data_IF_765059478332
#
_entry.id   IF_765059478332
#
_cell.length_a   1.000
_cell.length_b   1.000
_cell.length_c   1.000
_cell.angle_alpha   90.00
_cell.angle_beta   90.00
_cell.angle_gamma   90.00
#
_symmetry.space_group_name_H-M   'P 1'
#
loop_
_entity.id
_entity.type
_entity.pdbx_description
1 polymer ?
#
# COMPACT_ATOMS: atom_id res chain seq x y z
N UNK A 1 -10.10 8.41 -10.34
CA UNK A 1 -9.31 7.83 -11.56
C UNK A 1 -8.03 8.44 -11.23
N UNK A 2 -6.86 7.56 -11.16
CA UNK A 2 -5.63 8.35 -11.02
C UNK A 2 -4.91 8.51 -12.70
N UNK A 3 -4.30 9.39 -12.23
CA UNK A 3 -3.75 9.75 -13.82
C UNK A 3 -2.07 10.62 -13.93
N UNK A 4 -1.61 10.22 -15.10
CA UNK A 4 -0.45 11.28 -14.89
C UNK A 4 -0.44 12.08 -15.96
N UNK A 5 0.64 13.22 -15.95
CA UNK A 5 0.30 14.23 -16.96
C UNK A 5 2.26 14.70 -17.30
N UNK A 6 3.06 14.16 -18.75
CA UNK A 6 3.98 14.41 -18.48
C UNK A 6 5.00 14.02 -17.75
N UNK A 7 4.85 12.79 -17.03
CA UNK A 7 5.80 12.59 -15.37
C UNK A 7 7.08 12.46 -16.13
N UNK A 8 7.86 13.00 -15.78
CA UNK A 8 9.22 12.77 -16.13
C UNK A 8 10.75 12.75 -15.03
N UNK A 9 11.41 11.73 -15.27
CA UNK A 9 12.44 11.88 -14.46
C UNK A 9 13.43 11.54 -14.78
N UNK A 10 14.64 12.64 -14.48
CA UNK A 10 16.09 12.42 -14.68
C UNK A 10 17.10 12.33 -13.82
N UNK A 11 17.73 11.01 -13.85
CA UNK A 11 19.01 10.70 -12.71
C UNK A 11 20.51 11.29 -13.41
N UNK A 12 21.17 12.45 -13.24
CA UNK A 12 21.92 13.29 -14.26
C UNK A 12 20.95 13.41 -15.71
N UNK A 13 21.99 12.83 -16.70
CA UNK A 13 22.23 13.21 -18.11
C UNK A 13 21.19 11.65 -18.19
N UNK A 14 20.59 10.75 -17.30
CA UNK A 14 19.94 9.70 -17.78
C UNK A 14 18.38 10.09 -17.36
N UNK A 15 17.63 10.04 -18.79
CA UNK A 15 15.72 10.17 -18.45
C UNK A 15 15.69 8.76 -18.35
N UNK A 16 14.94 8.75 -17.46
CA UNK A 16 14.59 6.74 -16.85
C UNK A 16 12.92 6.68 -17.18
N UNK A 17 12.44 7.76 -17.32
CA UNK A 17 11.18 8.46 -17.37
C UNK A 17 10.82 9.56 -17.94
N UNK A 18 10.21 9.42 -19.28
CA UNK A 18 10.13 10.74 -20.47
C UNK A 18 8.95 11.27 -20.88
N UNK A 19 8.33 12.01 -19.99
CA UNK A 19 6.67 12.47 -20.44
C UNK A 19 5.62 11.50 -20.56
N UNK A 20 5.58 11.07 -19.68
CA UNK A 20 4.67 9.96 -19.90
C UNK A 20 3.20 10.18 -19.23
N UNK A 21 2.51 10.38 -20.42
CA UNK A 21 0.74 10.52 -19.40
C UNK A 21 0.07 9.33 -19.68
N UNK A 22 -0.70 9.22 -18.79
CA UNK A 22 -1.72 7.69 -18.67
C UNK A 22 -3.01 8.20 -17.45
N UNK A 23 -3.88 8.01 -18.42
CA UNK A 23 -5.01 7.73 -17.10
C UNK A 23 -5.67 6.23 -16.45
N UNK A 24 -5.73 6.12 -15.49
CA UNK A 24 -6.19 4.22 -14.83
C UNK A 24 -7.31 4.78 -14.20
N UNK A 25 -8.21 3.84 -14.85
CA UNK A 25 -10.13 4.51 -14.54
C UNK A 25 -10.21 3.46 -13.22
N UNK A 26 -11.51 3.88 -12.55
CA UNK A 26 -11.53 2.96 -11.33
C UNK A 26 -12.17 2.06 -11.88
N UNK A 27 -12.03 1.10 -10.70
CA UNK A 27 -12.59 -0.82 -11.50
C UNK A 27 -11.78 -1.23 -12.24
N UNK A 28 -10.97 -1.08 -12.64
CA UNK A 28 -10.00 -1.64 -13.47
C UNK A 28 -8.78 -2.31 -13.22
N UNK A 29 -8.16 -3.32 -13.71
CA UNK A 29 -7.06 -4.22 -14.03
C UNK A 29 -6.43 -3.28 -14.83
N UNK A 30 -5.14 -2.70 -14.72
CA UNK A 30 -3.94 -2.14 -16.03
C UNK A 30 -2.83 -2.63 -15.50
N UNK A 31 -2.50 -3.41 -16.76
CA UNK A 31 -0.91 -4.10 -16.09
C UNK A 31 0.24 -3.06 -17.38
N UNK A 32 1.28 -2.73 -16.96
CA UNK A 32 2.26 -1.89 -17.34
C UNK A 32 3.30 -2.83 -17.79
N UNK A 33 3.36 -2.90 -19.26
CA UNK A 33 4.69 -4.15 -19.50
C UNK A 33 5.83 -3.62 -20.55
N UNK A 34 6.57 -4.50 -20.36
CA UNK A 34 8.13 -3.97 -20.86
C UNK A 34 9.07 -4.53 -20.54
N UNK A 35 10.46 -4.45 -21.53
CA UNK A 35 11.51 -5.41 -21.00
C UNK A 35 12.20 -4.84 -19.56
N UNK A 36 13.00 -5.13 -19.09
CA UNK A 36 14.23 -4.80 -18.08
C UNK A 36 14.83 -3.70 -18.61
N UNK A 37 15.10 -2.79 -17.41
CA UNK A 37 15.04 -1.36 -17.70
C UNK A 37 14.46 -0.61 -18.38
N UNK A 38 13.19 -1.01 -19.03
CA UNK A 38 12.16 0.24 -19.41
C UNK A 38 11.48 1.31 -18.58
N UNK A 39 12.11 1.72 -17.40
CA UNK A 39 11.52 2.80 -16.57
C UNK A 39 10.20 2.51 -15.31
N UNK A 40 9.85 0.76 -15.63
CA UNK A 40 8.30 0.45 -15.54
C UNK A 40 8.51 1.04 -13.84
N UNK A 41 9.93 0.19 -12.58
CA UNK A 41 9.70 0.51 -11.12
C UNK A 41 9.81 1.88 -10.97
N UNK A 42 10.50 2.54 -11.68
CA UNK A 42 10.94 3.99 -12.02
C UNK A 42 9.23 5.06 -11.70
N UNK A 43 8.65 4.36 -12.63
CA UNK A 43 7.43 5.01 -12.87
C UNK A 43 6.54 4.83 -11.89
N UNK A 44 6.23 3.27 -10.91
CA UNK A 44 5.28 3.14 -10.41
C UNK A 44 6.09 3.80 -8.84
N UNK A 45 7.68 4.13 -8.90
CA UNK A 45 7.43 5.00 -7.61
C UNK A 45 7.90 6.63 -7.52
N UNK A 46 7.71 7.09 -8.96
CA UNK A 46 6.94 8.40 -9.32
C UNK A 46 5.77 8.26 -8.52
N UNK A 47 4.80 7.45 -9.11
CA UNK A 47 3.45 7.35 -8.79
C UNK A 47 3.00 7.21 -7.14
N UNK A 48 3.84 6.32 -6.65
CA UNK A 48 3.80 6.20 -4.99
C UNK A 48 4.50 7.43 -4.31
N UNK A 49 5.28 8.93 -4.60
CA UNK A 49 6.18 9.60 -4.62
C UNK A 49 7.35 8.49 -3.63
N UNK A 50 7.78 7.80 -3.69
CA UNK A 50 8.95 7.22 -3.68
C UNK A 50 10.36 8.10 -4.19
N UNK A 51 9.55 8.65 -5.62
CA UNK A 51 10.50 9.08 -6.24
C UNK A 51 9.85 10.83 -6.86
N UNK A 52 10.98 11.29 -6.63
CA UNK A 52 10.53 13.10 -6.70
C UNK A 52 10.45 13.23 -8.38
N UNK A 53 9.26 13.49 -8.95
CA UNK A 53 9.39 13.68 -10.51
C UNK A 53 10.44 14.90 -11.08
N UNK A 54 11.03 15.32 -12.10
CA UNK A 54 11.49 16.34 -12.40
C UNK A 54 10.25 17.30 -13.53
N UNK A 55 9.60 16.93 -13.72
CA UNK A 55 8.32 17.18 -13.95
C UNK A 55 7.34 16.24 -14.15
N UNK A 56 5.88 16.84 -14.81
CA UNK A 56 4.57 16.69 -14.23
C UNK A 56 3.88 16.76 -13.11
N UNK A 57 2.96 15.40 -13.51
CA UNK A 57 2.40 15.81 -12.17
C UNK A 57 1.67 14.62 -12.15
N UNK A 58 1.12 13.88 -10.82
CA UNK A 58 0.15 12.39 -10.61
C UNK A 58 -1.11 13.33 -10.09
N UNK A 59 -2.56 12.71 -10.61
CA UNK A 59 -3.69 12.95 -9.68
C UNK A 59 -4.12 11.81 -9.36
N UNK A 60 -4.96 12.19 -7.96
CA UNK A 60 -5.98 11.29 -8.02
C UNK A 60 -7.12 11.88 -7.74
N UNK A 61 -8.50 10.60 -8.17
CA UNK A 61 -9.95 11.63 -8.07
C UNK A 61 -10.07 12.91 -8.41
N UNK A 62 -9.19 14.00 -9.14
CA UNK A 62 -8.91 15.23 -9.57
C UNK A 62 -7.54 16.03 -8.29
N UNK A 63 -7.48 15.81 -7.00
CA UNK A 63 -6.25 16.04 -6.07
C UNK A 63 -4.80 15.79 -7.09
N UNK A 64 -4.42 16.75 -7.02
CA UNK A 64 -2.96 16.45 -7.13
C UNK A 64 -2.00 16.06 -5.83
N UNK A 65 -1.54 15.04 -6.48
CA UNK A 65 -0.66 14.43 -5.25
C UNK A 65 0.57 14.54 -5.39
N UNK A 66 0.86 15.25 -6.62
CA UNK A 66 2.58 15.14 -6.97
C UNK A 66 3.39 15.80 -5.46
N UNK A 67 3.10 16.69 -5.10
CA UNK A 67 4.00 17.52 -3.66
C UNK A 67 4.11 16.71 -2.46
N UNK A 68 3.21 15.05 -2.53
CA UNK A 68 2.63 14.82 -1.60
C UNK A 68 4.19 13.98 -1.51
N UNK A 69 3.99 13.85 -0.18
CA UNK A 69 4.89 12.41 0.54
C UNK A 69 4.30 10.84 0.41
N UNK A 70 5.29 10.17 -0.07
CA UNK A 70 4.38 8.42 0.30
C UNK A 70 3.44 8.03 1.09
N UNK A 71 3.36 8.92 2.59
CA UNK A 71 2.64 8.60 3.40
C UNK A 71 1.15 9.15 3.28
N UNK A 72 1.34 10.21 2.85
CA UNK A 72 0.49 11.54 2.55
C UNK A 72 -0.20 10.87 1.34
N UNK A 73 -0.19 10.35 0.10
CA UNK A 73 -0.66 10.00 -1.09
C UNK A 73 -1.28 8.89 -0.45
N UNK A 74 -1.21 7.53 0.19
CA UNK A 74 -1.34 6.74 0.94
C UNK A 74 -2.85 7.14 1.88
N UNK A 75 -2.44 8.46 2.48
CA UNK A 75 -3.82 9.00 3.15
C UNK A 75 -4.72 9.21 2.09
N UNK A 76 -4.63 9.59 0.91
CA UNK A 76 -4.83 10.27 0.07
C UNK A 76 -6.19 9.33 -1.03
N UNK A 77 -5.75 7.74 -0.61
CA UNK A 77 -6.36 6.81 -1.06
C UNK A 77 -5.31 5.82 -1.99
N UNK A 78 -4.22 6.14 -2.34
CA UNK A 78 -3.03 5.58 -3.31
C UNK A 78 -2.25 4.73 -2.26
N UNK A 79 -2.99 3.24 -2.97
CA UNK A 79 -2.22 2.01 -2.11
C UNK A 79 -1.41 1.60 -2.93
N UNK A 80 0.11 1.10 -2.20
CA UNK A 80 0.95 0.29 -3.19
C UNK A 80 1.22 -1.00 -2.70
N UNK A 81 1.08 -2.08 -3.04
CA UNK A 81 1.97 -3.54 -3.00
C UNK A 81 3.01 -3.43 -2.96
N UNK A 82 4.40 -3.65 -2.07
CA UNK A 82 5.43 -3.82 -2.23
C UNK A 82 5.49 -4.74 -2.85
N UNK A 83 7.25 -5.25 -3.98
CA UNK A 83 7.29 -6.55 -3.93
C UNK A 83 8.47 -6.74 -3.00
N UNK A 84 9.07 -6.47 -1.71
CA UNK A 84 9.10 -6.64 -0.41
C UNK A 84 8.28 -6.13 0.64
N UNK A 85 7.26 -7.03 0.96
CA UNK A 85 5.80 -6.48 2.10
C UNK A 85 7.31 -6.25 2.98
N UNK A 86 6.96 -5.21 3.69
CA UNK A 86 7.37 -5.44 5.46
C UNK A 86 6.20 -5.85 6.18
N UNK A 87 6.71 -7.72 6.22
CA UNK A 87 5.76 -7.96 6.95
C UNK A 87 6.49 -8.32 8.19
N UNK A 88 6.26 -8.67 9.18
CA UNK A 88 6.83 -9.06 10.62
C UNK A 88 7.05 -10.26 10.58
N UNK A 89 8.19 -10.77 10.17
CA UNK A 89 8.26 -12.20 9.94
C UNK A 89 7.83 -12.96 11.63
N UNK A 90 8.36 -12.17 12.27
CA UNK A 90 8.47 -13.13 13.69
C UNK A 90 6.55 -12.88 14.51
N UNK A 91 5.72 -11.99 13.73
CA UNK A 91 4.51 -12.05 14.22
C UNK A 91 3.47 -12.93 13.45
N UNK A 92 3.04 -13.07 14.35
CA UNK A 92 1.63 -13.92 13.37
C UNK A 92 0.96 -13.28 12.10
N UNK A 93 0.19 -14.24 11.21
CA UNK A 93 -0.93 -13.54 10.44
C UNK A 93 -1.45 -12.53 10.54
N UNK A 94 -2.53 -12.93 11.95
CA UNK A 94 -3.55 -12.32 12.15
C UNK A 94 -2.46 -10.91 13.02
N UNK A 95 -1.62 -11.12 13.90
CA UNK A 95 -0.93 -9.83 14.16
C UNK A 95 -0.69 -8.72 13.04
N UNK A 96 0.32 -9.39 12.04
CA UNK A 96 0.07 -8.25 10.93
C UNK A 96 -0.58 -7.54 10.07
N UNK A 97 -2.07 -8.60 10.29
CA UNK A 97 -3.34 -7.94 9.75
C UNK A 97 -3.77 -7.07 10.40
N UNK A 98 -4.00 -7.54 12.16
CA UNK A 98 -4.72 -6.49 13.04
C UNK A 98 -3.54 -5.04 13.13
N UNK A 99 -2.31 -5.26 13.01
CA UNK A 99 -1.36 -3.96 12.88
C UNK A 99 -2.00 -2.64 11.23
N UNK A 100 -1.88 -3.61 10.31
CA UNK A 100 -2.59 -2.80 9.33
C UNK A 100 -4.26 -2.29 9.67
N UNK A 101 -4.70 -2.96 10.14
CA UNK A 101 -6.46 -2.22 10.55
C UNK A 101 -6.09 -1.52 11.77
N UNK A 102 -4.69 -1.30 12.62
CA UNK A 102 -4.98 -0.25 13.43
C UNK A 102 -4.43 0.83 13.10
N UNK A 103 -3.37 0.51 11.95
CA UNK A 103 -2.72 2.05 11.56
C UNK A 103 -4.20 2.70 10.44
N UNK A 104 -4.62 2.15 10.29
CA UNK A 104 -6.02 2.99 9.14
C UNK A 104 -7.02 3.36 10.06
N UNK A 105 -6.96 3.13 11.22
CA UNK A 105 -8.15 3.90 12.31
C UNK A 105 -7.30 4.75 13.28
N UNK A 106 -6.19 4.87 13.20
CA UNK A 106 -5.29 5.90 14.06
C UNK A 106 -5.44 7.10 13.70
N UNK A 107 -5.91 7.94 12.76
CA UNK A 107 -6.38 8.67 12.58
C UNK A 107 -7.13 9.71 13.60
N UNK A 108 -7.68 9.14 13.69
CA UNK A 108 -8.89 10.01 15.02
C UNK A 108 -8.25 10.18 16.72
N UNK A 109 -7.20 9.40 16.90
CA UNK A 109 -6.73 9.10 18.21
C UNK A 109 -5.37 10.04 18.64
N UNK A 110 -5.48 11.37 18.43
CA UNK A 110 -4.13 11.95 18.22
C UNK A 110 -4.28 13.01 19.71
N UNK A 111 -5.67 12.33 20.92
CA UNK A 111 -5.75 12.02 21.87
C UNK A 111 -5.05 11.46 23.52
N UNK A 112 -3.95 11.73 23.70
CA UNK A 112 -3.42 11.16 25.16
C UNK A 112 -3.00 9.28 24.53
N UNK A 113 -1.68 9.55 24.40
CA UNK A 113 -0.81 7.82 25.35
C UNK A 113 -1.63 7.36 25.95
N UNK A 114 -3.15 6.60 26.19
CA UNK A 114 -3.88 6.05 27.33
C UNK A 114 -2.93 4.72 26.93
N UNK A 115 -2.01 4.13 28.15
CA UNK A 115 -1.10 3.25 27.94
C UNK A 115 -2.47 2.28 28.82
N UNK A 116 -3.21 2.91 29.43
CA UNK A 116 -4.07 1.86 30.01
C UNK A 116 -5.86 1.28 29.30
N UNK A 117 -5.69 1.89 28.00
CA UNK A 117 -6.89 1.39 27.16
C UNK A 117 -6.12 0.34 25.98
N UNK A 118 -5.27 -0.54 26.72
CA UNK A 118 -4.75 -1.09 25.55
C UNK A 118 -5.27 -2.37 25.31
N UNK A 119 -6.16 -2.80 25.77
CA UNK A 119 -6.53 -4.80 26.03
C UNK A 119 -8.15 -4.04 25.77
N UNK A 120 -8.96 -3.29 25.90
CA UNK A 120 -10.79 -3.60 25.95
C UNK A 120 -11.37 -3.06 24.11
N UNK A 121 -10.20 -2.60 23.76
CA UNK A 121 -10.42 -1.73 22.32
C UNK A 121 -10.31 -2.81 20.88
N UNK A 122 -9.58 -3.69 21.09
CA UNK A 122 -9.00 -4.95 20.30
C UNK A 122 -10.24 -5.63 19.87
N UNK A 123 -11.13 -5.89 20.21
CA UNK A 123 -11.90 -7.24 19.65
C UNK A 123 -12.36 -6.86 18.47
N UNK A 124 -13.06 -5.65 18.42
CA UNK A 124 -13.04 -5.12 16.61
C UNK A 124 -12.24 -5.00 15.38
N UNK A 125 -10.86 -4.88 16.36
CA UNK A 125 -10.10 -5.02 14.96
C UNK A 125 -9.41 -6.53 14.75
N UNK A 126 -9.48 -7.82 16.11
CA UNK A 126 -9.46 -8.11 15.43
C UNK A 126 -10.66 -9.07 14.55
N UNK A 127 -11.60 -8.98 14.84
CA UNK A 127 -12.90 -9.42 14.33
C UNK A 127 -12.47 -9.07 12.84
N UNK A 128 -12.20 -7.53 12.30
CA UNK A 128 -12.13 -7.15 11.15
C UNK A 128 -10.41 -8.29 10.54
N UNK A 129 -9.92 -8.09 11.11
CA UNK A 129 -8.49 -8.74 10.67
C UNK A 129 -8.95 -10.35 10.65
N UNK A 130 -9.84 -11.15 11.18
CA UNK A 130 -10.56 -12.37 10.65
C UNK A 130 -10.92 -12.00 9.87
N UNK A 131 -12.21 -11.52 9.29
CA UNK A 131 -12.88 -11.40 8.29
C UNK A 131 -11.62 -10.98 6.87
N UNK A 132 -10.71 -10.22 6.65
CA UNK A 132 -10.20 -10.31 5.47
C UNK A 132 -9.23 -11.19 5.40
N UNK A 133 -8.76 -12.48 6.55
CA UNK A 133 -7.85 -13.12 6.89
C UNK A 133 -8.97 -14.33 5.90
N UNK A 134 -10.56 -14.36 5.88
CA UNK A 134 -11.10 -15.28 5.50
C UNK A 134 -11.34 -14.82 3.88
N UNK A 135 -11.53 -13.91 3.78
CA UNK A 135 -11.62 -13.49 2.64
C UNK A 135 -10.12 -13.67 1.55
N UNK A 136 -9.27 -13.61 2.10
CA UNK A 136 -7.78 -14.54 1.12
C UNK A 136 -7.56 -15.98 1.24
N UNK A 137 -8.38 -17.35 2.02
CA UNK A 137 -8.15 -18.13 2.53
C UNK A 137 -6.90 -18.09 3.01
N UNK A 138 -6.47 -17.03 4.14
CA UNK A 138 -5.04 -17.53 5.01
C UNK A 138 -6.13 -17.69 6.93
N UNK A 139 -7.38 -17.53 7.03
CA UNK A 139 -8.04 -18.04 8.19
C UNK A 139 -7.54 -18.95 9.31
N UNK A 140 -7.43 -20.21 8.74
CA UNK A 140 -6.83 -21.30 9.20
C UNK A 140 -5.56 -21.30 9.53
N UNK A 141 -4.19 -20.57 9.23
CA UNK A 141 -3.11 -20.34 9.75
C UNK A 141 -2.84 -19.04 10.20
N UNK A 142 -3.96 -17.95 10.89
CA UNK A 142 -4.09 -17.05 11.48
C UNK A 142 -2.78 -16.92 12.11
N UNK A 143 -2.85 -18.01 13.37
CA UNK A 143 -2.00 -18.05 14.48
C UNK A 143 -0.39 -18.71 14.19
N UNK A 144 -0.06 -18.63 12.77
CA UNK A 144 1.21 -19.04 12.10
C UNK A 144 1.86 -17.87 11.73
N UNK A 145 3.45 -17.97 12.61
CA UNK A 145 4.61 -17.01 12.03
C UNK A 145 4.71 -16.76 10.72
N UNK A 146 4.98 -15.60 10.30
CA UNK A 146 4.78 -14.95 8.84
C UNK A 146 5.81 -15.81 7.64
N UNK A 147 7.18 -16.12 8.98
CA UNK A 147 8.09 -16.75 8.29
C UNK A 147 8.21 -18.12 7.98
N UNK A 148 7.56 -18.64 8.60
CA UNK A 148 6.93 -20.05 8.55
C UNK A 148 5.82 -20.47 7.11
N UNK A 149 5.62 -19.12 6.44
CA UNK A 149 4.18 -19.08 5.72
C UNK A 149 4.72 -19.70 3.98
N UNK A 150 4.59 -20.74 3.09
CA UNK A 150 5.07 -20.59 1.48
C UNK A 150 4.89 -19.39 1.15
N UNK A 151 5.74 -18.66 -0.16
CA UNK A 151 5.61 -17.78 -0.74
C UNK A 151 4.29 -17.60 -1.12
N UNK A 152 3.29 -18.33 -1.24
CA UNK A 152 1.64 -18.62 -1.99
C UNK A 152 1.24 -17.60 -1.04
N UNK A 153 1.62 -18.22 0.13
CA UNK A 153 0.55 -17.54 1.12
C UNK A 153 1.06 -15.91 1.87
N UNK A 154 2.35 -16.38 1.82
CA UNK A 154 2.82 -14.75 1.80
C UNK A 154 2.55 -13.64 1.33
N UNK A 155 2.19 -14.04 -0.05
CA UNK A 155 1.06 -13.38 -1.56
C UNK A 155 0.01 -13.14 -0.74
N UNK A 156 -0.51 -14.24 -0.50
CA UNK A 156 -2.13 -13.76 -0.48
C UNK A 156 -2.09 -12.93 1.18
N UNK A 157 -1.15 -12.87 2.07
CA UNK A 157 -1.21 -11.77 3.68
C UNK A 157 -0.38 -10.55 2.44
N UNK A 158 0.09 -10.45 1.71
CA UNK A 158 0.10 -9.24 0.98
C UNK A 158 -1.15 -8.33 0.84
N UNK A 159 -1.43 -9.51 0.04
CA UNK A 159 -3.59 -8.78 -0.61
C UNK A 159 -4.27 -8.70 0.69
N UNK A 160 -3.82 -9.14 1.83
CA UNK A 160 -4.96 -9.08 2.99
C UNK A 160 -4.46 -7.61 3.61
N UNK A 161 -3.13 -7.05 3.92
CA UNK A 161 -2.59 -5.77 4.20
C UNK A 161 -3.17 -5.03 3.57
N UNK A 162 -3.07 -4.95 2.23
CA UNK A 162 -3.48 -3.76 1.29
C UNK A 162 -5.59 -3.88 1.51
N UNK A 163 -6.24 -5.05 1.76
CA UNK A 163 -7.80 -4.87 2.09
C UNK A 163 -7.22 -3.88 3.73
N UNK A 164 -6.66 -4.50 4.33
CA UNK A 164 -7.06 -3.68 5.48
C UNK A 164 -6.48 -2.23 5.96
N UNK A 165 -5.49 -1.69 4.75
CA UNK A 165 -5.57 -0.44 4.49
C UNK A 165 -6.19 0.53 4.08
N UNK A 166 -7.81 -0.09 3.24
CA UNK A 166 -9.11 0.27 2.73
C UNK A 166 -10.04 0.46 3.80
N UNK A 167 -10.10 2.52 3.83
CA UNK A 167 -11.03 2.87 4.75
C UNK A 167 -12.68 2.01 3.79
N UNK A 168 -13.06 1.23 4.50
CA UNK A 168 -14.66 1.34 4.07
C UNK A 168 -15.14 2.40 4.26
#
# INVERSE_FOLDING_TARGET
MLATHNLTIRFGGHVAVNGVTCAFAPGTLTAIVGPNGAGKTTYFNLISGQLKASAGSVQLGGQDLTALSPSARTRAGLGRAFQLTNLFPNLSVLENVRLAVQATQGGAHRRGLNLWSIWSDHRHLTERAESILRSVALFERRDTPVASLPHGDQRKLEVALLMADRKS
#
